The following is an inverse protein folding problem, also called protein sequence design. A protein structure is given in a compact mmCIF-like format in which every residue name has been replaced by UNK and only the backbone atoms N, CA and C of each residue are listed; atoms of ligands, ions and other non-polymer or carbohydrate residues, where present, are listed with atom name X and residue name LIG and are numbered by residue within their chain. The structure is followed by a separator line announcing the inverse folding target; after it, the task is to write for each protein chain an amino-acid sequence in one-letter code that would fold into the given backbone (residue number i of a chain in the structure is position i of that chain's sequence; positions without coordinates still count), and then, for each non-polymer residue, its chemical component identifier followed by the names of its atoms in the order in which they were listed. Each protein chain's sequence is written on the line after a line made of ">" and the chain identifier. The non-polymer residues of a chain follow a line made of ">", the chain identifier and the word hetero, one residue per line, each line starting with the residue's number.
data_IF_814892560568
#
_entry.id   IF_814892560568
#
_cell.length_a   1.000
_cell.length_b   1.000
_cell.length_c   1.000
_cell.angle_alpha   90.00
_cell.angle_beta   90.00
_cell.angle_gamma   90.00
#
_symmetry.space_group_name_H-M   'P 1'
#
loop_
_entity.id
_entity.type
_entity.pdbx_description
1 polymer ?
#
# COMPACT_ATOMS: atom_id res chain seq x y z
N UNK A 1 -11.33 24.37 24.28
CA UNK A 1 -9.66 23.15 24.28
C UNK A 1 -10.10 22.75 23.25
N UNK A 2 -10.10 23.10 21.73
CA UNK A 2 -10.77 22.13 21.15
C UNK A 2 -9.49 21.59 19.33
N UNK A 3 -8.40 23.30 19.40
CA UNK A 3 -7.42 22.45 19.12
C UNK A 3 -6.32 21.19 19.31
N UNK A 4 -6.01 21.16 20.34
CA UNK A 4 -5.58 20.27 20.60
C UNK A 4 -5.45 18.47 20.14
N UNK A 5 -6.87 18.56 20.00
CA UNK A 5 -6.98 17.39 19.14
C UNK A 5 -6.91 17.07 17.80
N UNK A 6 -7.39 18.10 16.97
CA UNK A 6 -6.65 18.26 15.70
C UNK A 6 -5.16 17.99 15.50
N UNK A 7 -4.16 18.62 16.08
CA UNK A 7 -2.45 18.51 16.56
C UNK A 7 -1.92 17.39 16.65
N UNK A 8 -2.74 16.82 17.15
CA UNK A 8 -2.89 14.92 17.86
C UNK A 8 -3.15 13.97 16.46
N UNK A 9 -4.00 14.31 15.84
CA UNK A 9 -4.29 13.38 14.65
C UNK A 9 -3.64 13.73 13.74
N UNK A 10 -3.23 15.24 13.17
CA UNK A 10 -2.10 15.29 12.34
C UNK A 10 -0.62 14.78 12.56
N UNK A 11 -0.26 14.48 13.79
CA UNK A 11 0.84 13.65 14.44
C UNK A 11 0.70 12.23 14.06
N UNK A 12 -0.30 11.64 14.23
CA UNK A 12 -0.71 10.14 13.93
C UNK A 12 -0.81 9.46 12.62
N UNK A 13 -1.25 10.93 12.27
CA UNK A 13 -1.36 10.44 10.32
C UNK A 13 -0.04 10.18 9.61
N UNK A 14 0.10 8.57 9.19
CA UNK A 14 1.18 8.03 8.86
C UNK A 14 1.00 8.51 7.53
N UNK A 15 2.28 9.07 7.04
CA UNK A 15 2.48 9.85 5.47
C UNK A 15 2.10 9.01 4.53
N UNK A 16 1.08 9.61 3.74
CA UNK A 16 0.23 8.69 2.44
C UNK A 16 1.19 8.92 1.40
N UNK A 17 2.22 7.23 1.63
CA UNK A 17 3.11 7.03 0.74
C UNK A 17 2.73 6.19 -0.72
N UNK A 18 2.32 6.31 -2.17
CA UNK A 18 2.05 5.76 -2.63
C UNK A 18 3.26 4.76 -2.98
N UNK A 19 3.60 3.62 -3.48
CA UNK A 19 4.38 3.05 -4.35
C UNK A 19 3.78 2.76 -5.64
N UNK A 20 5.27 2.28 -6.46
CA UNK A 20 4.36 2.04 -7.59
C UNK A 20 4.97 0.24 -7.82
N UNK A 21 4.51 -0.14 -8.71
CA UNK A 21 4.59 -1.64 -8.80
C UNK A 21 5.82 -1.92 -8.87
N UNK A 22 7.02 -1.01 -9.43
CA UNK A 22 8.76 -1.67 -9.34
C UNK A 22 8.94 -1.09 -7.71
N UNK A 23 8.69 -0.38 -7.20
CA UNK A 23 8.88 -0.23 -5.77
C UNK A 23 8.46 -1.30 -4.84
N UNK A 24 7.26 -1.54 -5.10
CA UNK A 24 6.42 -3.10 -4.35
C UNK A 24 7.17 -4.16 -4.60
N UNK A 25 7.48 -4.74 -6.24
CA UNK A 25 8.71 -5.41 -6.33
C UNK A 25 9.89 -5.75 -5.71
N UNK A 26 9.96 -4.61 -5.37
CA UNK A 26 11.91 -4.55 -4.87
C UNK A 26 11.35 -4.87 -2.84
N UNK A 27 10.34 -3.92 -2.64
CA UNK A 27 10.24 -4.31 -1.05
C UNK A 27 9.77 -5.84 -0.82
N UNK A 28 8.74 -6.88 -1.63
CA UNK A 28 8.45 -8.06 -1.33
C UNK A 28 9.87 -8.76 -2.03
N UNK A 29 10.24 -8.53 -2.79
CA UNK A 29 11.99 -9.42 -3.41
C UNK A 29 11.32 -10.03 -4.66
N UNK A 30 10.27 -9.46 -5.24
CA UNK A 30 9.61 -10.17 -6.51
C UNK A 30 9.89 -9.42 -7.34
N UNK A 31 10.00 -10.62 -8.79
CA UNK A 31 9.89 -9.34 -10.01
C UNK A 31 8.26 -8.55 -10.34
N UNK A 32 7.91 -7.40 -11.49
CA UNK A 32 6.72 -6.72 -11.27
C UNK A 32 5.81 -7.69 -12.42
N UNK A 33 6.58 -9.07 -13.17
CA UNK A 33 5.35 -9.60 -13.35
C UNK A 33 4.31 -10.50 -12.28
N UNK A 34 5.31 -11.03 -11.08
CA UNK A 34 4.68 -11.62 -9.98
C UNK A 34 4.31 -10.83 -9.25
N UNK A 35 4.04 -9.72 -9.13
CA UNK A 35 2.89 -8.44 -8.54
C UNK A 35 1.97 -9.13 -9.46
N UNK A 36 2.22 -8.48 -11.01
CA UNK A 36 1.04 -8.62 -11.40
C UNK A 36 0.27 -9.74 -11.22
N UNK A 37 0.99 -10.91 -11.83
CA UNK A 37 0.06 -11.81 -11.05
C UNK A 37 -1.07 -12.65 -9.54
N UNK A 38 -0.05 -11.63 -8.68
CA UNK A 38 -0.93 -12.18 -7.52
C UNK A 38 -1.77 -11.04 -6.95
N UNK A 39 -1.65 -9.80 -8.24
CA UNK A 39 -2.49 -8.92 -7.87
C UNK A 39 -3.91 -9.85 -8.63
N UNK A 40 -3.48 -10.39 -10.02
CA UNK A 40 -4.86 -11.51 -10.35
C UNK A 40 -5.59 -12.73 -10.00
N UNK A 41 -4.47 -13.03 -9.05
CA UNK A 41 -4.58 -14.06 -8.09
C UNK A 41 -5.60 -14.06 -6.24
N UNK A 42 -5.58 -12.34 -6.56
CA UNK A 42 -5.84 -11.62 -5.11
C UNK A 42 -5.27 -11.98 -3.75
N UNK A 43 -4.20 -12.40 -4.08
CA UNK A 43 -3.39 -12.43 -3.34
C UNK A 43 -2.05 -11.69 -2.62
N UNK A 44 -2.79 -10.33 -3.27
CA UNK A 44 -1.92 -9.01 -2.77
C UNK A 44 -3.03 -7.80 -3.16
N UNK A 45 -3.45 -7.05 -2.05
CA UNK A 45 -4.16 -6.04 -2.50
C UNK A 45 -3.94 -5.28 -3.51
N UNK A 46 -5.09 -4.95 -4.06
CA UNK A 46 -5.93 -4.39 -5.70
C UNK A 46 -5.02 -2.92 -5.33
N UNK A 47 -4.47 -2.88 -6.65
CA UNK A 47 -3.66 -1.07 -6.60
C UNK A 47 -4.84 -0.12 -6.96
N UNK A 48 -4.35 1.29 -5.96
CA UNK A 48 -5.71 2.16 -6.50
C UNK A 48 -5.09 2.65 -7.97
N UNK A 49 -6.17 2.89 -8.73
CA UNK A 49 -6.39 3.32 -9.96
C UNK A 49 -6.38 4.37 -10.26
N UNK A 50 -5.60 5.18 -11.99
CA UNK A 50 -5.52 6.04 -12.08
C UNK A 50 -6.96 6.29 -12.89
N UNK A 51 -7.07 7.62 -13.01
CA UNK A 51 -9.02 7.96 -13.52
C UNK A 51 -8.64 7.84 -14.90
N UNK A 52 -7.80 7.20 -16.08
CA UNK A 52 -7.84 6.44 -17.09
C UNK A 52 -7.87 4.85 -16.55
N UNK A 53 -8.13 4.49 -15.14
CA UNK A 53 -8.47 2.68 -15.04
C UNK A 53 -6.78 1.68 -15.13
N UNK A 54 -5.48 3.11 -15.22
CA UNK A 54 -4.03 2.36 -15.45
C UNK A 54 -3.81 2.30 -13.72
N UNK A 55 -2.64 1.48 -13.40
CA UNK A 55 -1.75 1.20 -12.05
C UNK A 55 -1.83 2.16 -11.57
N UNK A 56 -2.32 3.43 -10.29
CA UNK A 56 -1.60 4.16 -9.52
C UNK A 56 -0.77 3.73 -8.78
N UNK A 57 -0.46 2.63 -8.23
CA UNK A 57 0.22 2.25 -6.77
C UNK A 57 -0.25 1.74 -6.03
N UNK A 58 0.37 1.45 -5.11
CA UNK A 58 -0.78 1.16 -3.60
C UNK A 58 -0.26 1.94 -2.18
N UNK A 59 -1.11 2.10 -1.46
CA UNK A 59 -0.29 2.29 -0.27
C UNK A 59 0.41 1.40 0.41
N UNK A 60 1.47 2.18 1.05
CA UNK A 60 2.89 1.89 1.52
C UNK A 60 2.12 1.30 3.15
N UNK A 61 1.47 1.79 3.78
CA UNK A 61 0.65 1.63 4.38
C UNK A 61 -0.15 0.18 5.08
N UNK A 62 -0.86 -0.16 3.70
CA UNK A 62 -1.82 -0.97 3.17
C UNK A 62 -0.93 -2.42 2.55
N UNK A 63 0.25 -2.09 2.57
CA UNK A 63 1.30 -3.50 2.24
C UNK A 63 2.15 -3.87 3.41
N UNK A 64 2.25 -2.42 4.03
CA UNK A 64 2.40 -3.29 5.44
C UNK A 64 1.91 -3.95 6.01
N UNK A 65 0.74 -3.29 6.78
CA UNK A 65 -0.35 -4.42 7.34
C UNK A 65 -0.55 -5.76 6.48
N UNK A 66 -0.96 -5.88 5.27
CA UNK A 66 -1.07 -6.85 4.38
C UNK A 66 -0.31 -7.85 5.16
N UNK A 67 1.72 -7.29 4.70
CA UNK A 67 2.46 -8.08 5.23
C UNK A 67 2.90 -8.84 6.15
N UNK A 68 2.15 -8.11 7.31
CA UNK A 68 2.01 -8.55 8.61
C UNK A 68 1.12 -9.49 9.16
N UNK A 69 -0.15 -9.39 8.51
CA UNK A 69 -0.91 -10.11 8.26
C UNK A 69 -1.03 -12.01 7.80
N UNK A 70 0.02 -11.89 6.51
CA UNK A 70 0.40 -12.75 6.29
C UNK A 70 1.47 -13.44 7.11
N UNK A 71 1.92 -13.19 8.02
CA UNK A 71 3.35 -13.33 9.16
C UNK A 71 2.60 -14.19 10.05
N UNK A 72 1.65 -13.75 10.56
CA UNK A 72 0.69 -14.27 11.75
C UNK A 72 -0.19 -15.76 11.38
N UNK A 73 0.45 -16.26 10.72
CA UNK A 73 0.01 -17.62 10.52
C UNK A 73 0.98 -18.31 10.27
#
# INVERSE_FOLDING_TARGET
>A
MTFDLSRQCNKAAMPLHIISKKELANLLHVNERTIHRMVKDKRLPEPMRTVGGNNGGWLLTTILEWQKSQKGH
#
